data_IF_844864411539
#
_entry.id   IF_844864411539
#
_cell.length_a   1.000
_cell.length_b   1.000
_cell.length_c   1.000
_cell.angle_alpha   90.00
_cell.angle_beta   90.00
_cell.angle_gamma   90.00
#
_symmetry.space_group_name_H-M   'P 1'
#
loop_
_entity.id
_entity.type
_entity.pdbx_description
1 polymer ?
#
# COMPACT_ATOMS: atom_id res chain seq x y z
N UNK A 1 -14.48 -3.79 1.51
CA UNK A 1 -13.43 -4.14 1.65
C UNK A 1 -12.46 -3.71 1.00
N UNK A 2 -11.34 -2.69 1.06
CA UNK A 2 -10.24 -2.31 0.07
C UNK A 2 -9.06 -3.56 -0.17
N UNK A 3 -8.58 -2.82 -1.48
CA UNK A 3 -7.46 -3.94 -1.82
C UNK A 3 -6.49 -3.27 -2.14
N UNK A 4 -4.99 -3.66 -1.38
CA UNK A 4 -4.16 -2.81 -1.31
C UNK A 4 -3.05 -3.24 -2.40
N UNK A 5 -2.62 -3.12 -3.66
CA UNK A 5 -1.43 -3.92 -4.44
C UNK A 5 -0.12 -2.67 -4.12
N UNK A 6 0.51 -3.73 -3.75
CA UNK A 6 2.26 -3.14 -3.34
C UNK A 6 2.86 -3.78 -4.73
N UNK A 7 3.33 -3.00 -5.41
CA UNK A 7 4.32 -3.54 -6.60
C UNK A 7 5.54 -2.95 -5.91
N UNK A 8 6.54 -4.48 -6.39
CA UNK A 8 7.63 -3.90 -5.39
C UNK A 8 8.68 -3.70 -6.81
N UNK A 9 8.52 -3.99 -8.16
CA UNK A 9 9.39 -3.30 -9.02
C UNK A 9 9.30 -2.12 -8.76
N UNK A 10 8.44 -1.56 -9.05
CA UNK A 10 7.81 0.13 -9.73
C UNK A 10 7.93 0.94 -8.36
N UNK A 11 8.03 0.21 -7.05
CA UNK A 11 8.37 1.26 -5.87
C UNK A 11 6.55 1.67 -5.75
N UNK A 12 5.49 1.13 -5.77
CA UNK A 12 4.10 1.84 -5.54
C UNK A 12 3.50 1.13 -5.15
N UNK A 13 2.50 1.96 -4.63
CA UNK A 13 1.24 1.39 -3.57
C UNK A 13 -0.23 1.76 -4.15
N UNK A 14 -1.29 0.86 -4.33
CA UNK A 14 -2.33 1.58 -5.29
C UNK A 14 -3.65 0.95 -4.13
N UNK A 15 -4.37 1.58 -3.86
CA UNK A 15 -5.65 1.59 -3.23
C UNK A 15 -6.86 0.93 -3.60
N UNK A 16 -7.69 0.27 -3.66
CA UNK A 16 -8.47 0.44 -4.74
C UNK A 16 -9.76 -0.31 -3.53
N UNK A 17 -11.17 0.34 -3.91
CA UNK A 17 -12.36 0.42 -3.08
C UNK A 17 -13.07 -1.05 -3.68
N UNK A 18 -13.35 -2.46 -2.98
CA UNK A 18 -13.54 -3.58 -3.70
C UNK A 18 -12.48 -4.70 -3.99
N UNK A 19 -12.55 -5.31 -4.43
CA UNK A 19 -11.77 -6.23 -5.55
C UNK A 19 -10.48 -5.82 -6.46
N UNK A 20 -10.01 -6.10 -6.50
CA UNK A 20 -8.35 -6.13 -7.43
C UNK A 20 -8.63 -5.71 -8.53
N UNK A 21 -9.92 -6.53 -9.26
CA UNK A 21 -9.98 -6.14 -10.99
C UNK A 21 -11.26 -5.60 -10.68
N UNK A 22 -11.63 -5.09 -10.17
CA UNK A 22 -13.26 -4.77 -10.00
C UNK A 22 -13.02 -3.46 -9.49
N UNK A 23 -12.30 -3.32 -8.49
CA UNK A 23 -12.29 -1.87 -7.58
C UNK A 23 -12.25 -0.70 -8.65
N UNK A 24 -12.78 0.32 -7.74
CA UNK A 24 -12.43 2.08 -8.09
C UNK A 24 -10.78 2.22 -7.42
N UNK A 25 -10.21 2.64 -8.23
CA UNK A 25 -8.78 3.00 -7.39
C UNK A 25 -9.27 4.41 -6.60
N UNK A 26 -8.84 4.05 -5.09
CA UNK A 26 -8.97 4.95 -3.81
C UNK A 26 -7.94 5.95 -3.76
N UNK A 27 -6.33 5.72 -3.94
CA UNK A 27 -5.67 6.71 -4.11
C UNK A 27 -4.41 5.99 -4.40
N UNK A 28 -3.11 6.23 -5.14
CA UNK A 28 -1.65 5.47 -5.15
C UNK A 28 -0.44 6.29 -4.62
N UNK A 29 0.38 5.93 -4.07
CA UNK A 29 1.57 6.23 -3.54
C UNK A 29 2.67 6.05 -4.00
N UNK A 30 3.76 6.44 -4.78
CA UNK A 30 4.89 6.25 -5.60
C UNK A 30 6.00 6.12 -3.95
N UNK A 31 7.04 5.86 -4.73
CA UNK A 31 8.12 5.90 -3.85
C UNK A 31 8.49 5.12 -2.66
N UNK A 32 7.12 4.12 -2.93
CA UNK A 32 6.97 3.25 -1.89
C UNK A 32 8.35 1.58 -1.38
N UNK A 33 9.16 2.07 -0.60
CA UNK A 33 9.93 0.80 -0.39
C UNK A 33 9.68 -0.56 -0.27
N UNK A 34 8.77 -0.01 1.13
CA UNK A 34 8.40 -1.33 1.57
C UNK A 34 6.90 -1.05 2.15
N UNK A 35 6.05 -1.55 2.53
CA UNK A 35 4.50 -1.91 3.15
C UNK A 35 4.61 -2.75 4.31
N UNK A 36 4.62 -2.45 6.28
CA UNK A 36 4.75 -3.00 6.88
C UNK A 36 3.67 -3.41 7.17
N UNK A 37 3.76 -4.99 8.04
CA UNK A 37 2.91 -5.39 8.35
C UNK A 37 3.16 -5.33 9.71
N UNK A 38 2.14 -5.06 10.65
CA UNK A 38 1.88 -4.81 12.12
C UNK A 38 0.86 -5.39 12.79
N UNK A 39 0.81 -6.06 13.86
CA UNK A 39 -0.39 -6.75 14.42
C UNK A 39 -1.62 -5.31 14.30
N UNK A 40 -2.43 -5.75 13.54
CA UNK A 40 -3.72 -5.50 13.10
C UNK A 40 -4.05 -4.47 12.08
N UNK A 41 -3.16 -4.13 11.80
CA UNK A 41 -2.74 -2.98 10.36
C UNK A 41 -1.47 -2.87 9.11
N UNK A 42 -1.50 -2.53 7.93
CA UNK A 42 -0.42 -2.56 7.08
C UNK A 42 -0.36 -1.16 7.02
N UNK A 43 1.05 -0.66 7.01
CA UNK A 43 1.42 0.77 7.07
C UNK A 43 2.29 0.92 5.91
N UNK A 44 1.74 1.90 4.86
CA UNK A 44 2.71 2.47 3.99
C UNK A 44 3.71 3.32 4.18
N UNK A 45 4.42 2.92 3.44
CA UNK A 45 6.23 4.08 3.94
C UNK A 45 6.25 4.54 2.37
N UNK A 46 6.76 5.84 2.50
CA UNK A 46 7.72 6.57 1.15
C UNK A 46 8.87 6.89 1.93
N UNK A 47 8.94 7.93 0.59
CA UNK A 47 10.94 7.91 1.16
C UNK A 47 11.13 8.86 0.10
N UNK A 48 11.45 10.22 1.09
CA UNK A 48 11.74 10.70 0.39
C UNK A 48 13.15 11.29 -0.14
N UNK A 49 13.33 12.64 -0.34
CA UNK A 49 14.65 12.99 -1.52
C UNK A 49 15.73 12.43 -0.35
N UNK A 50 15.60 12.64 0.99
CA UNK A 50 17.20 12.10 1.52
C UNK A 50 16.80 11.06 1.95
N UNK A 51 16.26 10.39 1.43
CA UNK A 51 16.58 8.75 1.20
C UNK A 51 15.95 8.11 2.48
N UNK A 52 15.31 9.13 3.26
CA UNK A 52 14.58 8.69 4.51
C UNK A 52 13.05 8.40 4.69
N UNK A 53 12.76 7.55 5.30
CA UNK A 53 11.11 6.96 5.08
C UNK A 53 10.35 7.31 5.97
N UNK A 54 9.21 7.27 5.52
CA UNK A 54 8.06 8.06 6.81
C UNK A 54 6.94 7.58 6.52
N UNK A 55 5.80 7.12 7.70
CA UNK A 55 4.74 6.69 6.93
C UNK A 55 3.69 7.76 6.73
N UNK A 56 2.55 6.86 5.53
CA UNK A 56 2.11 7.90 5.18
C UNK A 56 0.79 7.39 5.14
N UNK A 57 0.42 6.08 5.61
CA UNK A 57 -0.90 5.52 5.70
C UNK A 57 -1.23 4.02 6.47
N UNK A 58 -2.05 3.78 6.99
CA UNK A 58 -2.24 2.99 7.13
C UNK A 58 -3.60 2.21 7.19
N UNK A 59 -3.81 0.76 7.20
CA UNK A 59 -5.23 0.00 6.38
C UNK A 59 -5.24 -0.67 7.20
N UNK A 60 -6.47 -0.98 8.27
CA UNK A 60 -7.01 -2.11 8.69
C UNK A 60 -6.66 -3.38 8.33
N UNK A 61 -5.91 -4.37 8.51
CA UNK A 61 -5.97 -5.50 8.04
C UNK A 61 -7.02 -6.58 8.17
N UNK A 62 -8.27 -6.36 9.01
CA UNK A 62 -9.77 -6.89 9.19
C UNK A 62 -10.75 -6.13 7.56
N UNK A 63 -10.08 -5.37 7.00
CA UNK A 63 -10.94 -4.89 6.38
C UNK A 63 -9.69 -4.68 4.58
N UNK A 64 -8.65 -5.14 4.88
CA UNK A 64 -7.77 -4.98 3.35
C UNK A 64 -6.90 -5.64 3.11
N UNK A 65 -7.37 -6.88 2.03
CA UNK A 65 -6.79 -6.98 1.07
C UNK A 65 -5.01 -6.69 0.69
N UNK A 66 -4.45 -7.05 1.26
CA UNK A 66 -2.98 -7.02 0.34
C UNK A 66 -2.59 -8.12 -0.36
N UNK A 67 -2.18 -7.95 -2.07
CA UNK A 67 -1.46 -8.69 -2.71
C UNK A 67 -0.04 -7.56 -3.04
N UNK A 68 0.85 -8.87 -3.33
CA UNK A 68 2.55 -8.12 -3.69
C UNK A 68 2.54 -7.91 -5.11
N UNK A 69 2.72 -7.28 -5.81
CA UNK A 69 3.22 -7.80 -7.57
C UNK A 69 4.68 -7.35 -7.47
N UNK A 70 5.15 -8.25 -8.38
CA UNK A 70 6.98 -7.72 -8.45
C UNK A 70 6.82 -7.19 -10.07
#
# INVERSE_FOLDING_TARGET
MQTLLFNTTEKTVRVFEGQKSEGTLICKFNSVPTVKIYDGYYEVKQKDEDEKTYPVARFPVSQTNMFIEK
#
